data_IF_106389394581
#
_entry.id   IF_106389394581
#
_cell.length_a   1.000
_cell.length_b   1.000
_cell.length_c   1.000
_cell.angle_alpha   90.00
_cell.angle_beta   90.00
_cell.angle_gamma   90.00
#
_symmetry.space_group_name_H-M   'P 1'
#
loop_
_entity.id
_entity.type
_entity.pdbx_description
1 polymer ?
#
# COMPACT_ATOMS: atom_id res chain seq x y z
N UNK A 1 -1.15 19.65 -17.07
CA UNK A 1 -1.54 19.68 -15.39
C UNK A 1 -1.54 21.04 -14.64
N UNK A 2 -2.13 22.35 -15.45
CA UNK A 2 -2.63 23.40 -14.96
C UNK A 2 -4.20 23.47 -14.47
N UNK A 3 -5.04 22.67 -14.76
CA UNK A 3 -6.31 22.55 -14.56
C UNK A 3 -6.46 22.31 -12.91
N UNK A 4 -5.74 20.97 -12.83
CA UNK A 4 -5.53 20.04 -11.43
C UNK A 4 -4.79 21.08 -10.38
N UNK A 5 -3.95 21.89 -11.01
CA UNK A 5 -3.36 22.97 -10.20
C UNK A 5 -4.54 23.90 -9.43
N UNK A 6 -5.11 24.48 -10.77
CA UNK A 6 -5.86 25.68 -10.34
C UNK A 6 -7.86 24.92 -9.40
N UNK A 7 -8.13 24.01 -9.55
CA UNK A 7 -8.67 23.17 -8.75
C UNK A 7 -8.29 22.47 -7.42
N UNK A 8 -7.35 22.45 -7.53
CA UNK A 8 -6.12 22.07 -5.63
C UNK A 8 -6.72 23.84 -4.78
N UNK A 9 -6.57 24.70 -5.76
CA UNK A 9 -6.03 25.84 -5.50
C UNK A 9 -7.52 26.40 -4.73
N UNK A 10 -8.55 26.14 -5.96
CA UNK A 10 -9.92 26.26 -5.21
C UNK A 10 -10.32 25.45 -3.63
N UNK A 11 -10.10 24.62 -3.96
CA UNK A 11 -10.60 23.19 -3.05
C UNK A 11 -9.91 23.91 -1.51
N UNK A 12 -8.39 24.26 -1.67
CA UNK A 12 -7.53 24.80 -0.56
C UNK A 12 -8.34 26.01 0.10
N UNK A 13 -8.88 27.21 -0.86
CA UNK A 13 -9.42 28.26 -0.62
C UNK A 13 -10.43 28.81 0.40
N UNK A 14 -11.54 26.83 -0.23
CA UNK A 14 -12.44 26.69 0.43
C UNK A 14 -12.90 26.50 1.11
N UNK A 15 -11.77 25.01 1.59
CA UNK A 15 -11.08 24.88 2.90
C UNK A 15 -11.27 25.32 3.91
N UNK A 16 -10.19 26.47 3.60
CA UNK A 16 -9.88 27.90 4.27
C UNK A 16 -11.01 28.16 5.03
N UNK A 17 -11.73 28.92 4.24
CA UNK A 17 -13.38 29.33 4.54
C UNK A 17 -14.09 28.91 5.48
N UNK A 18 -14.38 27.30 5.02
CA UNK A 18 -15.09 26.68 5.75
C UNK A 18 -14.63 26.74 7.45
N UNK A 19 -13.25 25.93 7.09
CA UNK A 19 -12.51 26.25 8.81
C UNK A 19 -12.50 27.50 9.78
N UNK A 20 -12.86 28.52 8.54
CA UNK A 20 -12.59 30.00 9.75
C UNK A 20 -14.45 29.97 10.14
N UNK A 21 -15.45 29.38 9.15
CA UNK A 21 -16.67 30.00 9.77
C UNK A 21 -17.03 28.27 11.03
N UNK A 22 -16.75 27.21 10.34
CA UNK A 22 -16.86 26.32 11.56
C UNK A 22 -15.69 25.92 12.50
N UNK A 23 -15.80 26.52 13.42
CA UNK A 23 -14.41 26.01 14.80
C UNK A 23 -14.37 24.89 14.98
N UNK A 24 -15.26 23.93 14.53
CA UNK A 24 -15.34 22.31 14.97
C UNK A 24 -16.12 22.10 13.47
N UNK A 25 -15.51 21.27 13.06
CA UNK A 25 -16.29 20.23 11.45
C UNK A 25 -16.91 18.93 12.64
N UNK A 26 -18.11 18.46 12.34
CA UNK A 26 -18.90 17.70 12.53
C UNK A 26 -18.14 16.11 12.82
N UNK A 27 -17.91 15.04 13.89
CA UNK A 27 -17.72 13.77 13.71
C UNK A 27 -17.93 12.79 12.67
N UNK A 28 -19.23 12.71 11.64
CA UNK A 28 -19.57 12.37 10.54
C UNK A 28 -18.47 13.06 9.19
N UNK A 29 -18.07 14.05 9.36
CA UNK A 29 -17.33 14.46 8.26
C UNK A 29 -15.59 14.38 8.62
N UNK A 30 -15.20 14.32 9.91
CA UNK A 30 -13.67 13.29 9.79
C UNK A 30 -14.05 11.81 9.34
N UNK A 31 -14.81 11.21 9.94
CA UNK A 31 -15.22 10.04 9.44
C UNK A 31 -15.37 9.62 8.43
N UNK A 32 -15.99 10.45 7.10
CA UNK A 32 -16.18 10.04 5.75
C UNK A 32 -14.61 10.31 5.08
N UNK A 33 -14.17 11.59 5.76
CA UNK A 33 -12.50 11.96 5.34
C UNK A 33 -11.67 10.92 5.43
N UNK A 34 -11.62 9.98 6.75
CA UNK A 34 -10.71 9.24 6.87
C UNK A 34 -11.07 7.40 5.82
N UNK A 35 -12.61 7.67 6.29
CA UNK A 35 -12.80 6.60 4.95
C UNK A 35 -12.02 6.42 3.57
N UNK A 36 -12.26 7.80 3.23
CA UNK A 36 -12.41 8.31 1.93
C UNK A 36 -10.44 7.98 1.81
N UNK A 37 -9.65 8.26 2.91
CA UNK A 37 -8.28 8.41 2.69
C UNK A 37 -7.92 7.15 2.50
N UNK A 38 -8.16 5.89 3.60
CA UNK A 38 -8.11 4.77 4.01
C UNK A 38 -8.54 3.74 1.99
N UNK A 39 -9.72 4.00 1.57
CA UNK A 39 -10.01 3.73 0.94
C UNK A 39 -9.12 4.17 -0.85
N UNK A 40 -8.70 5.20 -0.89
CA UNK A 40 -7.43 5.79 -1.80
C UNK A 40 -6.04 4.87 -1.74
N UNK A 41 -5.65 5.01 -0.18
CA UNK A 41 -4.61 4.40 0.32
C UNK A 41 -4.66 2.89 -0.17
N UNK A 42 -5.73 2.46 0.31
CA UNK A 42 -5.86 0.41 -0.21
C UNK A 42 -6.10 0.38 -1.84
N UNK A 43 -6.74 1.29 -2.70
CA UNK A 43 -6.97 1.35 -3.81
C UNK A 43 -5.30 1.65 -4.49
N UNK A 44 -4.63 2.26 -3.90
CA UNK A 44 -3.19 2.79 -4.31
C UNK A 44 -1.57 1.83 -3.87
N UNK A 45 -2.48 1.14 -2.98
CA UNK A 45 -1.53 -0.33 -2.35
C UNK A 45 -1.65 -1.43 -3.47
N UNK A 46 -3.11 -1.47 -3.65
CA UNK A 46 -3.42 -2.76 -5.23
C UNK A 46 -2.82 -2.76 -6.31
N UNK A 47 -2.61 -1.25 -6.67
CA UNK A 47 -2.17 -0.32 -7.69
C UNK A 47 -0.74 -1.34 -7.61
N UNK A 48 0.43 -0.68 -6.64
CA UNK A 48 1.62 -1.20 -6.69
C UNK A 48 1.85 -2.45 -6.45
N UNK A 49 0.52 -3.60 -5.92
CA UNK A 49 1.07 -4.93 -5.92
C UNK A 49 0.36 -5.66 -7.44
N UNK A 50 0.08 -5.06 -8.14
CA UNK A 50 -0.35 -5.41 -9.71
C UNK A 50 0.64 -4.92 -10.31
N UNK A 51 1.64 -3.89 -10.59
CA UNK A 51 2.74 -3.06 -10.74
C UNK A 51 4.17 -3.95 -10.58
N UNK A 52 4.15 -4.92 -9.32
CA UNK A 52 5.10 -6.01 -9.03
C UNK A 52 5.16 -6.81 -9.53
N UNK A 53 3.51 -7.47 -9.89
CA UNK A 53 3.38 -8.64 -9.80
C UNK A 53 3.48 -8.53 -11.86
N UNK A 54 3.08 -7.37 -12.46
CA UNK A 54 3.47 -7.32 -14.04
C UNK A 54 5.10 -6.83 -14.52
N UNK A 55 5.92 -6.76 -13.71
CA UNK A 55 7.24 -5.94 -13.54
C UNK A 55 7.74 -7.60 -13.63
N UNK A 56 7.46 -8.24 -12.51
CA UNK A 56 7.73 -9.79 -12.46
C UNK A 56 7.46 -10.78 -13.62
N UNK A 57 6.68 -10.63 -14.15
CA UNK A 57 5.53 -11.36 -15.20
C UNK A 57 6.41 -11.06 -16.50
N UNK A 58 6.88 -9.96 -16.97
CA UNK A 58 7.79 -9.07 -17.83
C UNK A 58 9.47 -9.82 -18.13
N UNK A 59 9.62 -9.59 -16.66
CA UNK A 59 10.61 -10.00 -16.21
C UNK A 59 11.28 -11.72 -16.59
N UNK A 60 10.54 -12.62 -15.96
CA UNK A 60 10.12 -14.25 -16.13
C UNK A 60 10.03 -14.63 -17.94
N UNK A 61 9.28 -13.44 -18.64
CA UNK A 61 9.55 -13.54 -20.05
C UNK A 61 10.10 -13.55 -21.10
N UNK A 62 11.17 -12.31 -20.35
CA UNK A 62 12.05 -11.99 -21.31
C UNK A 62 13.40 -12.90 -20.78
N UNK A 63 13.60 -14.07 -19.60
CA UNK A 63 14.35 -14.86 -19.61
C UNK A 63 13.53 -16.31 -19.95
N UNK A 64 12.29 -16.56 -20.44
CA UNK A 64 11.96 -17.64 -20.98
C UNK A 64 11.59 -18.05 -22.67
N UNK A 65 11.77 -16.64 -23.24
CA UNK A 65 11.63 -16.51 -24.45
C UNK A 65 12.47 -17.45 -25.37
N UNK A 66 12.33 -17.33 -26.94
CA UNK A 66 12.66 -18.51 -27.66
C UNK A 66 14.69 -17.87 -27.87
N UNK A 67 14.77 -17.07 -27.44
CA UNK A 67 16.25 -16.78 -27.66
C UNK A 67 17.37 -17.77 -26.63
N UNK A 68 16.76 -18.39 -25.63
CA UNK A 68 17.41 -19.11 -24.51
C UNK A 68 17.64 -20.67 -25.46
N UNK A 69 17.29 -20.96 -26.62
CA UNK A 69 17.30 -22.48 -26.58
C UNK A 69 18.19 -22.42 -27.87
N UNK A 70 19.50 -21.56 -27.99
CA UNK A 70 20.65 -21.47 -28.47
C UNK A 70 21.70 -21.76 -28.10
N UNK A 71 22.68 -23.47 -27.84
CA UNK A 71 23.90 -23.14 -27.65
C UNK A 71 25.10 -22.65 -28.05
N UNK A 72 26.02 -22.14 -27.04
CA UNK A 72 27.43 -21.70 -27.50
C UNK A 72 27.79 -22.29 -28.59
N UNK A 73 28.07 -21.03 -29.57
CA UNK A 73 29.50 -20.77 -29.06
C UNK A 73 30.03 -19.62 -31.33
N UNK A 74 31.20 -18.67 -30.63
CA UNK A 74 31.95 -17.75 -31.71
C UNK A 74 31.59 -16.48 -31.57
N UNK A 75 31.88 -15.70 -30.80
CA UNK A 75 33.00 -14.66 -31.13
C UNK A 75 33.00 -13.28 -30.94
N UNK A 76 33.04 -12.77 -30.08
CA UNK A 76 33.99 -11.01 -30.36
C UNK A 76 33.88 -9.93 -31.30
N UNK A 77 32.59 -9.39 -31.07
CA UNK A 77 32.95 -7.66 -31.44
C UNK A 77 32.43 -6.88 -30.14
N UNK A 78 33.50 -6.36 -29.57
CA UNK A 78 33.33 -5.14 -28.50
C UNK A 78 32.55 -4.14 -28.95
N UNK A 79 31.81 -3.62 -28.61
CA UNK A 79 30.93 -2.01 -28.46
C UNK A 79 30.70 -1.81 -27.65
N UNK A 80 31.35 -1.27 -26.82
CA UNK A 80 31.27 -0.17 -25.13
C UNK A 80 29.93 0.71 -25.45
N UNK A 81 28.93 0.34 -24.83
CA UNK A 81 28.18 1.11 -24.58
C UNK A 81 27.16 0.48 -23.22
N UNK A 82 27.52 0.87 -21.95
CA UNK A 82 27.08 0.29 -20.37
C UNK A 82 25.87 1.47 -20.66
N UNK A 83 24.67 0.74 -20.38
CA UNK A 83 23.36 1.60 -19.59
C UNK A 83 23.65 0.37 -18.27
N UNK A 84 24.27 1.45 -18.12
CA UNK A 84 24.18 1.15 -16.51
C UNK A 84 22.47 0.54 -16.26
N UNK A 85 22.74 -0.83 -15.89
CA UNK A 85 21.15 -1.29 -15.95
C UNK A 85 20.36 -1.31 -15.42
N UNK A 86 19.16 -1.35 -15.29
CA UNK A 86 17.53 -1.03 -14.70
C UNK A 86 17.46 -1.84 -13.17
N UNK A 87 18.79 -2.21 -12.99
CA UNK A 87 19.03 -2.83 -11.54
C UNK A 87 18.18 -1.82 -10.43
N UNK A 88 16.89 -2.22 -9.50
CA UNK A 88 16.19 -1.49 -8.67
C UNK A 88 14.93 -1.12 -8.46
N UNK A 89 14.03 -1.34 -9.84
CA UNK A 89 12.75 -1.01 -9.66
C UNK A 89 11.80 -1.68 -8.70
N UNK A 90 12.07 -3.22 -8.66
CA UNK A 90 11.25 -4.40 -8.03
C UNK A 90 11.74 -4.00 -6.43
N UNK A 91 12.95 -3.85 -6.53
CA UNK A 91 12.97 -4.23 -4.47
C UNK A 91 12.52 -2.67 -4.46
N UNK A 92 12.38 -1.73 -4.94
CA UNK A 92 12.22 -0.27 -4.30
C UNK A 92 10.33 -0.39 -4.36
N UNK A 93 9.82 -0.69 -5.66
CA UNK A 93 8.50 -1.06 -5.76
C UNK A 93 7.69 -1.98 -4.32
N UNK A 94 8.63 -2.77 -4.11
CA UNK A 94 7.68 -3.70 -3.04
C UNK A 94 8.53 -2.31 -1.72
N UNK A 95 9.62 -1.96 -1.43
CA UNK A 95 9.63 -1.42 -0.34
C UNK A 95 8.70 -0.53 -0.11
N UNK A 96 8.64 0.28 -0.98
CA UNK A 96 7.18 1.24 -1.02
C UNK A 96 5.99 0.70 -0.69
N UNK A 97 5.49 -0.61 -1.40
CA UNK A 97 4.01 -1.37 -0.86
C UNK A 97 4.21 -1.97 0.42
N UNK A 98 5.33 -2.25 1.39
CA UNK A 98 5.54 -2.64 2.53
C UNK A 98 5.15 -1.38 3.04
N UNK A 99 5.40 -0.34 2.63
CA UNK A 99 5.60 0.53 3.74
C UNK A 99 3.81 1.41 4.34
N UNK A 100 3.36 1.05 3.05
CA UNK A 100 1.88 1.85 2.52
C UNK A 100 1.16 0.84 3.12
N UNK A 101 1.17 -0.61 2.94
CA UNK A 101 0.96 -1.69 3.74
C UNK A 101 0.87 -1.10 5.46
N UNK A 102 2.08 -1.13 6.01
CA UNK A 102 1.91 -0.39 7.24
C UNK A 102 1.05 0.54 7.90
N UNK A 103 1.21 1.69 6.59
CA UNK A 103 0.50 3.09 6.60
C UNK A 103 -0.84 2.58 7.28
N UNK A 104 -1.11 2.01 6.26
CA UNK A 104 -2.95 1.46 6.24
C UNK A 104 -3.36 0.32 7.52
N UNK A 105 -2.53 -0.25 7.56
CA UNK A 105 -2.23 -1.22 8.95
C UNK A 105 -2.65 -0.31 10.28
N UNK A 106 -1.84 0.95 10.27
CA UNK A 106 -2.25 1.74 11.52
C UNK A 106 -3.65 2.61 11.42
N UNK A 107 -3.83 3.13 10.16
CA UNK A 107 -5.30 3.32 9.82
C UNK A 107 -6.41 2.17 10.42
N UNK A 108 -6.64 1.66 10.48
CA UNK A 108 -7.11 0.38 10.77
C UNK A 108 -7.23 0.20 12.68
N UNK A 109 -5.64 0.07 13.14
CA UNK A 109 -5.63 -0.13 14.78
C UNK A 109 -6.10 1.07 15.10
N UNK A 110 -5.86 2.47 14.58
CA UNK A 110 -6.71 3.62 15.17
C UNK A 110 -8.35 3.71 15.10
N UNK A 111 -8.54 3.23 14.17
CA UNK A 111 -10.13 3.07 13.83
C UNK A 111 -10.67 2.22 15.24
N UNK A 112 -9.63 0.97 15.38
CA UNK A 112 -10.36 0.15 16.49
C UNK A 112 -10.32 1.23 17.38
N UNK A 113 -9.53 2.08 18.06
CA UNK A 113 -8.95 2.25 19.13
C UNK A 113 -10.51 3.45 19.13
N UNK A 114 -10.49 4.07 18.00
CA UNK A 114 -11.53 5.02 18.03
C UNK A 114 -12.70 4.18 18.55
N UNK A 115 -13.40 3.13 17.85
CA UNK A 115 -15.08 2.40 17.84
C UNK A 115 -14.90 2.26 19.42
N UNK A 116 -13.76 1.49 19.97
CA UNK A 116 -13.49 0.53 21.17
C UNK A 116 -13.84 2.52 22.42
N UNK A 117 -13.24 3.26 22.31
CA UNK A 117 -13.50 4.66 22.74
C UNK A 117 -15.20 4.69 22.91
N UNK A 118 -15.74 4.70 21.61
CA UNK A 118 -17.25 5.25 21.13
C UNK A 118 -17.95 3.81 22.08
N UNK A 119 -17.45 2.70 22.04
CA UNK A 119 -18.06 1.97 22.84
C UNK A 119 -18.63 2.23 24.20
N UNK A 120 -17.01 2.50 24.85
CA UNK A 120 -17.11 2.95 26.32
C UNK A 120 -17.92 4.05 26.33
N UNK A 121 -17.83 4.88 25.89
CA UNK A 121 -18.66 6.29 25.95
C UNK A 121 -20.25 5.80 25.59
N UNK A 122 -20.79 4.89 25.41
CA UNK A 122 -21.93 4.36 25.19
C UNK A 122 -22.02 4.09 26.56
N UNK A 123 -21.70 3.34 27.05
CA UNK A 123 -21.49 2.98 28.53
C UNK A 123 -22.09 4.05 29.42
N UNK A 124 -21.70 5.30 29.36
CA UNK A 124 -22.16 6.70 29.50
C UNK A 124 -23.38 7.15 29.30
N UNK A 125 -23.99 6.69 28.12
CA UNK A 125 -25.58 7.22 27.47
C UNK A 125 -25.09 8.13 26.14
N UNK A 126 -23.80 7.85 26.22
CA UNK A 126 -23.54 8.85 24.44
C UNK A 126 -24.05 7.99 23.22
N UNK A 127 -24.14 8.59 22.38
CA UNK A 127 -24.93 7.69 21.24
C UNK A 127 -23.84 6.52 20.47
N UNK A 128 -23.92 5.86 20.00
CA UNK A 128 -22.73 4.52 19.32
C UNK A 128 -23.52 3.96 18.63
N UNK A 129 -22.65 3.58 17.31
CA UNK A 129 -22.44 2.73 16.21
C UNK A 129 -22.18 1.43 16.53
N UNK A 130 -23.27 0.55 17.09
CA UNK A 130 -22.50 -0.92 16.93
C UNK A 130 -21.81 -1.73 16.24
N UNK A 131 -22.30 -1.44 14.51
CA UNK A 131 -22.21 -1.74 13.56
C UNK A 131 -20.20 -1.78 13.18
N UNK A 132 -20.06 -3.45 13.59
CA UNK A 132 -18.50 -3.34 13.03
C UNK A 132 -18.09 -3.49 11.81
N UNK A 133 -19.45 -3.77 10.51
CA UNK A 133 -19.48 -4.23 9.26
C UNK A 133 -18.41 -3.81 8.28
N UNK A 134 -18.33 -2.35 8.52
CA UNK A 134 -17.19 -1.28 8.13
C UNK A 134 -15.88 -1.79 8.45
N UNK A 135 -16.04 -2.18 9.62
CA UNK A 135 -14.44 -2.37 10.40
C UNK A 135 -13.93 -4.03 9.95
N UNK A 136 -14.57 -4.99 9.88
CA UNK A 136 -14.27 -6.19 9.64
C UNK A 136 -13.98 -5.70 8.15
N UNK A 137 -14.90 -5.40 7.25
CA UNK A 137 -14.19 -4.64 5.94
C UNK A 137 -12.55 -4.55 5.69
N UNK A 138 -12.51 -3.48 6.41
CA UNK A 138 -11.18 -2.85 6.27
C UNK A 138 -10.13 -4.19 6.40
N UNK A 139 -10.35 -4.68 7.63
CA UNK A 139 -8.96 -5.63 8.00
C UNK A 139 -9.47 -6.71 6.83
N UNK A 140 -10.45 -7.85 6.74
CA UNK A 140 -10.39 -8.41 5.61
C UNK A 140 -9.61 -7.85 3.72
N UNK A 141 -10.13 -7.09 3.94
CA UNK A 141 -9.57 -6.19 2.49
C UNK A 141 -8.13 -5.72 2.54
N UNK A 142 -7.23 -5.64 3.80
CA UNK A 142 -6.00 -5.04 4.10
C UNK A 142 -5.30 -6.84 4.14
N UNK A 143 -5.83 -7.31 4.37
CA UNK A 143 -5.05 -9.06 4.97
C UNK A 143 -5.45 -9.23 3.28
N UNK A 144 -6.59 -9.17 2.59
CA UNK A 144 -6.25 -9.73 1.17
C UNK A 144 -5.07 -9.33 0.52
N UNK A 145 -4.96 -7.92 0.99
CA UNK A 145 -3.69 -7.12 0.16
C UNK A 145 -2.35 -7.75 0.33
N UNK A 146 -2.66 -7.70 1.39
CA UNK A 146 -0.71 -8.47 2.50
C UNK A 146 -0.76 -9.96 1.89
N UNK A 147 -1.85 -10.49 1.72
CA UNK A 147 -1.39 -11.73 1.24
C UNK A 147 -0.99 -11.95 -0.36
N UNK A 148 -1.67 -10.74 -1.08
CA UNK A 148 -1.23 -10.58 -2.07
C UNK A 148 0.42 -10.02 -2.14
N UNK A 149 0.90 -9.23 -1.73
CA UNK A 149 2.09 -8.88 -1.66
C UNK A 149 2.89 -9.52 -1.08
N UNK A 150 2.81 -10.11 0.01
CA UNK A 150 3.79 -11.49 0.44
C UNK A 150 3.45 -12.64 -0.57
N UNK A 151 3.00 -13.21 -1.58
CA UNK A 151 3.19 -13.80 -2.59
C UNK A 151 4.13 -13.19 -3.24
N UNK A 152 3.94 -11.87 -3.76
CA UNK A 152 4.74 -11.25 -4.47
C UNK A 152 6.28 -11.33 -4.30
N UNK A 153 6.25 -10.83 -3.06
CA UNK A 153 7.98 -10.85 -2.24
C UNK A 153 8.42 -12.27 -2.66
N UNK A 154 7.77 -13.51 -1.64
CA UNK A 154 8.52 -14.85 -1.79
C UNK A 154 8.45 -15.05 -3.44
N UNK A 155 7.69 -15.02 -4.17
CA UNK A 155 7.87 -15.20 -5.66
C UNK A 155 9.32 -14.27 -6.25
N UNK A 156 9.73 -13.19 -5.96
CA UNK A 156 10.72 -12.37 -6.04
C UNK A 156 11.98 -12.60 -4.98
N UNK A 157 12.05 -13.61 -4.07
CA UNK A 157 12.78 -13.81 -3.46
C UNK A 157 14.38 -13.67 -3.72
N UNK A 158 14.51 -14.58 -4.90
CA UNK A 158 15.78 -14.47 -5.69
C UNK A 158 16.37 -13.22 -5.73
N UNK A 159 15.61 -12.35 -6.14
CA UNK A 159 15.75 -10.89 -6.67
C UNK A 159 16.08 -9.92 -5.51
N UNK A 160 15.56 -10.40 -4.70
CA UNK A 160 15.44 -9.30 -3.24
C UNK A 160 16.66 -9.46 -2.67
N UNK A 161 17.41 -10.40 -2.81
CA UNK A 161 18.32 -10.70 -2.06
C UNK A 161 18.63 -11.30 -0.68
N UNK A 162 19.84 -11.86 -0.24
CA UNK A 162 19.85 -12.06 1.25
C UNK A 162 19.15 -11.62 2.21
N UNK A 163 19.37 -10.12 2.45
CA UNK A 163 19.32 -9.12 3.49
C UNK A 163 17.98 -8.32 3.68
N UNK A 164 17.44 -8.36 2.24
CA UNK A 164 16.13 -7.78 2.22
C UNK A 164 14.81 -8.77 2.56
N UNK A 165 15.23 -10.02 2.00
CA UNK A 165 13.92 -10.91 2.11
C UNK A 165 13.88 -11.21 3.74
N UNK A 166 14.56 -11.44 4.55
CA UNK A 166 14.02 -11.45 5.97
C UNK A 166 13.70 -10.59 6.88
N UNK A 167 14.23 -9.69 6.36
CA UNK A 167 13.93 -7.61 6.86
C UNK A 167 11.84 -7.54 6.24
N UNK A 168 11.86 -8.10 5.29
CA UNK A 168 10.67 -8.17 4.65
C UNK A 168 9.46 -9.00 5.21
N UNK A 169 10.09 -10.07 5.48
CA UNK A 169 8.76 -10.87 6.20
C UNK A 169 8.94 -10.67 7.80
N UNK A 170 10.25 -10.54 8.26
CA UNK A 170 9.72 -10.08 9.63
C UNK A 170 8.56 -8.68 9.89
N UNK A 171 8.68 -7.54 9.04
CA UNK A 171 7.84 -6.95 9.07
C UNK A 171 6.38 -7.12 8.29
N UNK A 172 6.21 -7.72 7.75
CA UNK A 172 5.17 -8.67 7.37
C UNK A 172 4.19 -9.56 8.58
N UNK A 173 5.11 -10.40 9.41
CA UNK A 173 4.69 -10.86 10.69
C UNK A 173 4.34 -9.69 11.58
N UNK A 174 5.03 -8.69 11.78
CA UNK A 174 4.86 -7.14 12.53
C UNK A 174 3.49 -6.75 11.95
N UNK A 175 3.20 -6.74 10.78
CA UNK A 175 1.96 -6.46 10.09
C UNK A 175 0.42 -7.30 10.87
N UNK A 176 0.82 -8.58 10.47
CA UNK A 176 -0.34 -9.28 10.34
C UNK A 176 -0.15 -9.81 12.16
N UNK A 177 0.18 -10.14 12.82
CA UNK A 177 0.51 -10.08 14.51
C UNK A 177 -0.12 -8.71 15.37
N UNK A 178 -0.12 -7.71 14.23
CA UNK A 178 -0.44 -6.36 15.66
C UNK A 178 -2.05 -6.64 14.99
N UNK A 179 -2.26 -7.12 13.58
CA UNK A 179 -4.24 -6.70 13.19
C UNK A 179 -4.71 -8.34 14.04
N UNK A 180 -3.99 -9.11 14.07
CA UNK A 180 -4.93 -10.47 14.90
C UNK A 180 -4.87 -10.37 16.27
N UNK A 181 -3.95 -9.46 17.02
CA UNK A 181 -3.96 -9.44 18.35
C UNK A 181 -4.44 -8.48 18.91
N UNK A 182 -5.40 -7.13 17.94
CA UNK A 182 -5.72 -6.02 18.28
C UNK A 182 -7.02 -5.82 18.07
#
# INVERSE_FOLDING_TARGET
>A
LRLVAVLKAILEGEKAAVLKRDRHLPLSFHRRQEELKFSLGLQRLQHRVREVQALRERSSQLRDGPAAALPLNVRDQQLKTEPKAPESELPALILEATKELEVAKQQVLKRIQIWKRQQQLAGNGALFEENLAPLQKRCESLVEVYFQLHQQVMAASAELGSELLPRLLERFNEVLSSLVKR
#
